data_IF_123030795827
#
_entry.id   IF_123030795827
#
_cell.length_a   1.000
_cell.length_b   1.000
_cell.length_c   1.000
_cell.angle_alpha   90.00
_cell.angle_beta   90.00
_cell.angle_gamma   90.00
#
_symmetry.space_group_name_H-M   'P 1'
#
loop_
_entity.id
_entity.type
_entity.pdbx_description
1 polymer ?
#
# COMPACT_ATOMS: atom_id res chain seq x y z
N UNK A 1 11.65 -39.42 10.12
CA UNK A 1 12.67 -37.86 10.06
C UNK A 1 12.05 -37.14 9.46
N UNK A 2 10.65 -36.75 8.74
CA UNK A 2 10.10 -36.57 7.77
C UNK A 2 8.95 -35.08 8.19
N UNK A 3 8.23 -35.08 9.54
CA UNK A 3 7.27 -34.20 10.14
C UNK A 3 8.68 -33.13 10.57
N UNK A 4 10.12 -32.98 10.81
CA UNK A 4 10.65 -32.15 11.12
C UNK A 4 11.08 -31.09 9.79
N UNK A 5 11.13 -31.32 8.36
CA UNK A 5 11.15 -30.86 7.43
C UNK A 5 10.09 -30.33 6.93
N UNK A 6 8.81 -31.00 6.98
CA UNK A 6 7.64 -30.45 6.31
C UNK A 6 7.26 -29.27 7.04
N UNK A 7 7.35 -29.48 8.93
CA UNK A 7 7.22 -28.39 9.54
C UNK A 7 8.55 -26.76 8.99
N UNK A 8 9.53 -27.20 8.78
CA UNK A 8 10.37 -25.86 8.18
C UNK A 8 9.92 -25.46 7.07
N UNK A 9 9.38 -26.13 5.97
CA UNK A 9 8.95 -26.03 5.27
C UNK A 9 7.85 -25.20 5.08
N UNK A 10 6.19 -25.45 5.94
CA UNK A 10 5.29 -24.69 6.38
C UNK A 10 6.33 -23.54 6.84
N UNK A 11 7.09 -23.01 7.50
CA UNK A 11 6.94 -22.60 8.78
C UNK A 11 7.86 -21.31 7.34
N UNK A 12 8.79 -21.77 6.75
CA UNK A 12 9.29 -20.57 5.76
C UNK A 12 8.46 -19.84 4.47
N UNK A 13 7.37 -21.10 4.69
CA UNK A 13 6.46 -20.28 3.51
C UNK A 13 5.59 -19.62 4.10
N UNK A 14 5.27 -20.10 5.41
CA UNK A 14 4.07 -18.87 5.91
C UNK A 14 4.89 -17.17 6.36
N UNK A 15 6.28 -17.09 6.25
CA UNK A 15 7.15 -16.46 6.80
C UNK A 15 6.96 -15.58 5.34
N UNK A 16 7.68 -16.05 4.38
CA UNK A 16 7.66 -14.98 2.68
C UNK A 16 6.40 -14.63 2.60
N UNK A 17 4.72 -15.66 2.83
CA UNK A 17 3.85 -14.94 2.78
C UNK A 17 3.27 -13.62 3.38
N UNK A 18 3.83 -13.71 4.84
CA UNK A 18 3.99 -12.38 5.48
C UNK A 18 4.41 -11.55 4.84
N UNK A 19 5.71 -11.74 4.97
CA UNK A 19 6.65 -10.58 4.11
C UNK A 19 6.12 -9.66 2.72
N UNK A 20 5.46 -10.20 1.95
CA UNK A 20 5.17 -10.32 0.91
C UNK A 20 3.79 -9.43 1.18
N UNK A 21 2.91 -9.53 1.81
CA UNK A 21 1.91 -8.91 2.76
C UNK A 21 2.12 -7.25 3.15
N UNK A 22 3.34 -7.84 4.05
CA UNK A 22 3.92 -6.53 4.31
C UNK A 22 4.67 -5.76 3.58
N UNK A 23 5.23 -6.00 2.59
CA UNK A 23 5.40 -5.22 1.34
C UNK A 23 4.37 -4.84 0.67
N UNK A 24 3.29 -5.04 0.40
CA UNK A 24 2.49 -4.20 -0.63
C UNK A 24 1.90 -3.29 0.19
N UNK A 25 1.58 -4.01 2.03
CA UNK A 25 1.15 -2.81 2.58
C UNK A 25 1.99 -1.56 2.35
N UNK A 26 3.52 -1.91 2.70
CA UNK A 26 4.37 -0.33 2.46
C UNK A 26 4.57 0.34 1.60
N UNK A 27 3.98 -0.45 0.02
CA UNK A 27 4.25 0.22 -1.09
C UNK A 27 2.77 0.94 -1.27
N UNK A 28 1.58 0.31 -0.43
CA UNK A 28 0.47 1.21 -0.41
C UNK A 28 0.37 2.34 0.32
N UNK A 29 0.84 2.38 1.23
CA UNK A 29 1.55 3.66 2.06
C UNK A 29 2.54 4.80 1.52
N UNK A 30 3.23 4.13 0.75
CA UNK A 30 3.93 4.92 0.36
C UNK A 30 3.68 5.65 -0.94
N UNK A 31 2.58 4.93 -2.05
CA UNK A 31 2.23 5.80 -3.14
C UNK A 31 1.34 6.08 -2.45
N UNK A 32 0.04 6.05 -1.68
CA UNK A 32 -0.89 6.98 -1.32
C UNK A 32 -0.39 8.29 -0.83
N UNK A 33 1.24 8.59 0.08
CA UNK A 33 1.57 9.67 0.28
C UNK A 33 2.24 9.97 -1.31
N UNK A 34 2.87 9.70 -1.79
CA UNK A 34 2.95 10.17 -3.02
C UNK A 34 2.10 10.94 -3.73
N UNK A 35 0.44 10.38 -3.79
CA UNK A 35 -0.72 10.81 -4.11
C UNK A 35 -0.98 11.76 -3.64
N UNK A 36 -0.97 12.02 -2.15
CA UNK A 36 -1.73 13.30 -1.68
C UNK A 36 -0.48 14.28 -1.61
N UNK A 37 0.34 14.27 -2.01
CA UNK A 37 1.47 15.18 -2.18
C UNK A 37 1.23 16.10 -3.56
N UNK A 38 0.97 14.91 -4.83
CA UNK A 38 0.19 15.42 -6.19
C UNK A 38 -0.96 16.09 -5.77
N UNK A 39 -2.43 15.83 -5.20
CA UNK A 39 -3.26 16.18 -4.91
C UNK A 39 -3.34 17.93 -4.05
N UNK A 40 -2.15 17.78 -3.07
CA UNK A 40 -1.96 19.10 -2.70
C UNK A 40 -1.34 20.28 -3.54
N UNK A 41 -0.36 20.08 -4.57
CA UNK A 41 -0.11 20.42 -5.71
C UNK A 41 -1.24 20.82 -6.82
N UNK A 42 -2.21 20.11 -6.80
CA UNK A 42 -2.87 20.44 -8.00
C UNK A 42 -4.11 21.47 -7.09
N UNK A 43 -4.35 21.40 -6.23
CA UNK A 43 -4.91 22.25 -5.22
C UNK A 43 -4.18 23.88 -4.68
N UNK A 44 -3.21 23.18 -4.89
CA UNK A 44 -2.65 25.04 -5.38
C UNK A 44 -2.81 25.49 -6.84
N UNK A 45 -2.54 24.66 -7.40
CA UNK A 45 -3.09 25.11 -9.00
C UNK A 45 -3.85 25.45 -9.31
N UNK A 46 -5.03 24.77 -8.76
CA UNK A 46 -6.68 25.37 -9.03
C UNK A 46 -6.96 26.85 -8.35
N UNK A 47 -6.34 27.10 -6.99
CA UNK A 47 -6.65 27.98 -6.20
C UNK A 47 -5.93 29.52 -7.22
N UNK A 48 -5.08 28.90 -7.71
CA UNK A 48 -4.42 30.12 -8.80
C UNK A 48 -5.42 30.25 -9.92
N UNK A 49 -5.44 29.36 -10.62
CA UNK A 49 -6.59 29.13 -11.85
C UNK A 49 -7.51 30.16 -11.25
N UNK A 50 -8.39 30.08 -9.95
CA UNK A 50 -9.73 30.39 -9.73
C UNK A 50 -9.79 32.22 -9.37
N UNK A 51 -8.47 32.33 -8.70
CA UNK A 51 -7.94 33.48 -8.73
C UNK A 51 -7.51 34.58 -9.69
N UNK A 52 -7.76 33.88 -10.82
CA UNK A 52 -7.19 34.47 -12.24
C UNK A 52 -8.64 34.82 -12.55
N UNK A 53 -9.39 33.53 -12.63
CA UNK A 53 -10.94 33.67 -13.08
C UNK A 53 -11.49 34.82 -12.31
N UNK A 54 -11.20 35.09 -11.37
CA UNK A 54 -12.25 36.06 -9.88
C UNK A 54 -11.88 38.01 -10.69
N UNK A 55 -10.35 37.32 -11.45
CA UNK A 55 -9.88 38.93 -11.90
C UNK A 55 -10.14 39.30 -13.16
N UNK A 56 -11.33 38.37 -13.87
CA UNK A 56 -10.95 38.19 -15.35
C UNK A 56 -10.39 38.06 -16.13
N UNK A 57 -9.01 36.99 -15.76
CA UNK A 57 -7.66 37.05 -15.81
C UNK A 57 -7.96 35.15 -16.76
N UNK A 58 -7.22 35.34 -18.07
CA UNK A 58 -7.08 34.16 -18.54
C UNK A 58 -5.99 33.13 -17.87
N UNK A 59 -6.12 32.14 -17.82
CA UNK A 59 -5.29 31.22 -16.94
C UNK A 59 -4.18 30.99 -18.53
N UNK A 60 -2.75 30.94 -17.64
CA UNK A 60 -1.64 30.63 -19.11
C UNK A 60 -2.06 29.33 -19.52
N UNK A 61 -1.48 28.76 -20.63
CA UNK A 61 -1.78 27.45 -21.02
C UNK A 61 -0.77 26.82 -20.24
N UNK A 62 0.22 27.18 -20.04
CA UNK A 62 1.11 26.36 -18.99
C UNK A 62 0.70 25.76 -17.37
N UNK A 63 -0.21 26.91 -17.05
CA UNK A 63 -1.55 26.48 -15.98
C UNK A 63 -1.97 25.39 -16.30
N UNK A 64 -2.87 25.53 -17.47
CA UNK A 64 -3.68 24.27 -17.72
C UNK A 64 -3.41 23.43 -17.71
N UNK A 65 -2.02 22.91 -18.54
CA UNK A 65 -1.51 22.09 -18.72
C UNK A 65 -0.26 21.03 -17.58
N UNK A 66 -0.54 22.20 -16.32
CA UNK A 66 0.00 21.29 -15.34
C UNK A 66 -0.72 20.85 -14.67
N UNK A 67 -2.18 21.43 -14.52
CA UNK A 67 -3.13 20.86 -14.27
C UNK A 67 -3.61 19.49 -14.91
N UNK A 68 -3.93 19.30 -15.70
CA UNK A 68 -4.12 18.11 -16.47
C UNK A 68 -3.48 17.42 -16.02
N UNK A 69 -1.64 17.58 -16.54
CA UNK A 69 -0.62 16.83 -15.89
C UNK A 69 -0.90 16.20 -14.80
N UNK A 70 -1.11 16.78 -13.42
CA UNK A 70 -1.04 16.53 -12.06
C UNK A 70 -2.36 15.67 -12.09
N UNK A 71 -3.66 15.83 -12.60
CA UNK A 71 -4.65 15.31 -12.67
C UNK A 71 -4.76 13.99 -13.03
N UNK A 72 -3.89 14.13 -14.38
CA UNK A 72 -3.29 12.58 -14.82
C UNK A 72 -2.88 11.84 -13.67
N UNK A 73 -1.73 12.36 -13.21
CA UNK A 73 -0.56 11.65 -12.42
C UNK A 73 -0.91 11.01 -11.41
N UNK A 74 -2.39 12.01 -10.84
CA UNK A 74 -3.10 11.75 -9.48
C UNK A 74 -4.28 10.29 -10.27
N UNK A 75 -5.02 10.23 -11.38
CA UNK A 75 -5.58 8.88 -11.61
C UNK A 75 -4.53 7.70 -12.05
N UNK A 76 -3.52 8.07 -12.24
CA UNK A 76 -2.23 7.05 -12.71
C UNK A 76 -1.90 6.08 -11.05
N UNK A 77 -1.75 6.95 -10.11
CA UNK A 77 -0.94 6.51 -8.53
C UNK A 77 -2.62 5.71 -8.45
N UNK A 78 -3.48 6.25 -8.59
CA UNK A 78 -4.75 5.67 -7.68
C UNK A 78 -5.54 4.23 -8.13
N UNK A 79 -5.30 4.28 -9.91
CA UNK A 79 -5.39 2.97 -10.40
C UNK A 79 -3.81 2.37 -9.75
N UNK A 80 -2.99 2.28 -9.74
CA UNK A 80 -2.02 1.69 -9.27
C UNK A 80 -1.87 1.52 -7.85
N UNK A 81 -2.48 2.14 -6.84
CA UNK A 81 -3.56 2.00 -5.45
C UNK A 81 -3.79 0.76 -5.61
N UNK A 82 -4.98 1.01 -5.83
CA UNK A 82 -5.93 0.30 -6.33
C UNK A 82 -5.35 -1.24 -6.37
N UNK A 83 -4.71 -1.30 -7.56
CA UNK A 83 -4.15 -2.67 -8.10
C UNK A 83 -3.43 -3.24 -6.82
N UNK A 84 -2.77 -2.73 -6.32
CA UNK A 84 -1.85 -3.27 -5.36
C UNK A 84 -2.88 -3.81 -3.78
N UNK A 85 -3.73 -2.55 -3.46
CA UNK A 85 -4.67 -2.91 -2.73
C UNK A 85 -5.11 -4.26 -3.12
N UNK A 86 -5.63 -4.74 -4.01
CA UNK A 86 -6.49 -5.74 -4.51
C UNK A 86 -5.49 -7.06 -4.51
N UNK A 87 -4.35 -6.95 -4.70
CA UNK A 87 -3.47 -7.99 -4.50
C UNK A 87 -2.82 -8.31 -2.85
N UNK A 88 -2.89 -6.73 -2.07
CA UNK A 88 -2.60 -7.05 -0.98
C UNK A 88 -3.76 -7.89 -0.19
N UNK A 89 -5.02 -7.76 -0.61
CA UNK A 89 -6.06 -8.25 0.31
C UNK A 89 -5.93 -9.78 -0.39
N UNK A 90 -5.74 -9.99 -1.39
CA UNK A 90 -4.87 -11.70 -1.78
C UNK A 90 -4.07 -12.28 -0.85
N UNK A 91 -2.95 -11.26 -0.89
CA UNK A 91 -1.98 -12.01 0.07
C UNK A 91 -2.12 -12.30 1.72
N UNK A 92 -3.06 -11.49 2.40
CA UNK A 92 -3.83 -11.54 3.58
C UNK A 92 -4.28 -13.06 3.74
N UNK A 93 -5.26 -13.12 2.63
CA UNK A 93 -5.83 -14.50 2.43
C UNK A 93 -4.70 -15.75 2.41
N UNK A 94 -3.77 -15.46 1.70
CA UNK A 94 -2.91 -16.51 1.64
C UNK A 94 -2.01 -16.71 2.92
N UNK A 95 -1.82 -15.45 3.84
CA UNK A 95 -1.11 -15.34 5.10
C UNK A 95 -1.51 -15.69 5.74
N UNK A 96 -3.19 -15.81 6.47
CA UNK A 96 -3.95 -16.56 6.83
C UNK A 96 -4.27 -17.86 6.76
N UNK A 97 -4.23 -18.36 5.66
CA UNK A 97 -4.07 -20.20 5.75
C UNK A 97 -2.85 -20.54 6.15
N UNK A 98 -2.02 -19.82 5.81
CA UNK A 98 -0.59 -20.09 6.33
C UNK A 98 -0.02 -20.61 7.44
N UNK A 99 -0.66 -19.37 7.98
CA UNK A 99 0.03 -19.31 9.19
C UNK A 99 -1.45 -20.38 10.56
N UNK A 100 -2.74 -20.40 9.56
CA UNK A 100 -3.54 -21.37 10.10
C UNK A 100 -2.77 -23.15 10.50
N UNK A 101 -2.71 -23.07 8.85
CA UNK A 101 -1.37 -24.90 8.41
C UNK A 101 0.11 -24.57 9.62
N UNK A 102 0.85 -23.66 9.74
CA UNK A 102 2.08 -23.36 11.35
C UNK A 102 1.07 -23.97 12.51
N UNK A 103 0.00 -23.56 12.59
CA UNK A 103 -0.25 -23.42 13.97
C UNK A 103 -1.00 -24.92 14.18
N UNK A 104 -1.27 -25.71 13.11
CA UNK A 104 -1.35 -27.14 13.13
C UNK A 104 0.18 -27.99 13.51
N UNK A 105 1.00 -27.34 13.04
CA UNK A 105 2.22 -28.06 13.11
C UNK A 105 3.55 -27.51 14.44
N UNK A 106 3.08 -26.41 14.38
CA UNK A 106 4.49 -25.69 14.80
C UNK A 106 3.95 -24.15 15.52
N UNK A 107 2.50 -24.26 16.80
CA UNK A 107 1.87 -23.42 17.36
C UNK A 107 3.06 -21.67 18.03
N UNK A 108 4.00 -22.42 18.20
CA UNK A 108 4.75 -21.67 19.14
C UNK A 108 5.73 -20.92 17.83
N UNK A 109 6.08 -20.78 16.60
CA UNK A 109 6.44 -19.84 16.02
C UNK A 109 5.19 -19.56 14.97
N UNK A 110 4.37 -19.93 14.89
CA UNK A 110 2.85 -19.14 14.00
C UNK A 110 2.62 -17.88 14.73
N UNK A 111 2.58 -18.06 16.24
CA UNK A 111 2.97 -16.72 17.43
C UNK A 111 4.00 -15.68 17.34
N UNK A 112 5.08 -16.54 17.04
CA UNK A 112 6.01 -15.32 16.56
C UNK A 112 5.85 -14.66 15.29
N UNK A 113 5.40 -15.15 14.13
CA UNK A 113 5.05 -14.63 12.91
C UNK A 113 4.11 -13.65 13.46
N UNK A 114 3.14 -13.73 14.35
CA UNK A 114 2.21 -12.92 14.13
C UNK A 114 2.27 -11.87 15.45
N UNK A 115 3.17 -12.14 16.35
CA UNK A 115 3.50 -10.71 16.94
C UNK A 115 4.47 -10.19 16.21
N UNK A 116 4.92 -10.55 15.40
CA UNK A 116 6.10 -9.60 14.56
C UNK A 116 5.77 -8.86 13.71
N UNK A 117 4.53 -9.63 13.30
CA UNK A 117 3.66 -8.67 12.46
C UNK A 117 3.06 -7.57 13.07
N UNK A 118 1.88 -8.17 14.35
CA UNK A 118 1.52 -6.59 15.52
C UNK A 118 2.43 -5.76 15.48
N UNK A 119 3.88 -5.89 15.98
CA UNK A 119 4.73 -5.13 16.34
C UNK A 119 5.13 -3.82 15.33
N UNK A 120 5.53 -4.14 14.09
CA UNK A 120 5.39 -3.89 12.99
C UNK A 120 4.29 -3.09 12.50
N UNK A 121 3.43 -3.21 12.95
CA UNK A 121 2.06 -2.24 12.54
C UNK A 121 2.23 -0.86 13.52
N UNK A 122 2.77 0.29 13.01
CA UNK A 122 2.14 1.22 13.75
C UNK A 122 1.24 1.50 14.98
N UNK A 123 1.59 1.31 15.78
CA UNK A 123 0.95 1.49 17.32
C UNK A 123 0.27 2.68 17.32
N UNK A 124 -0.90 3.06 16.45
CA UNK A 124 -1.78 4.68 16.82
C UNK A 124 -1.70 5.41 18.23
N UNK A 125 -0.36 6.33 17.90
CA UNK A 125 -0.70 7.29 18.51
C UNK A 125 -1.30 8.36 18.29
#
# INVERSE_FOLDING_TARGET
MDNNKNAIKIFLDSKNKTNLSNNLNDKIILKGNICDNEKEKLKERLIIKKNLENRKEDPSQRLKDKIESHQLKIGDLEAQINNIKSLFLQSIEITNIALSELRKVDLKKANEIEFSIALKKPTKM
#
